data_IF_217473764738
#
_entry.id   IF_217473764738
#
_cell.length_a   1.000
_cell.length_b   1.000
_cell.length_c   1.000
_cell.angle_alpha   90.00
_cell.angle_beta   90.00
_cell.angle_gamma   90.00
#
_symmetry.space_group_name_H-M   'P 1'
#
loop_
_entity.id
_entity.type
_entity.pdbx_description
1 polymer ?
#
# COMPACT_ATOMS: atom_id res chain seq x y z
N UNK A 1 34.71 18.13 9.09
CA UNK A 1 36.13 17.65 8.62
C UNK A 1 36.30 18.58 7.47
N UNK A 2 37.10 19.27 7.40
CA UNK A 2 37.33 20.36 6.47
C UNK A 2 37.86 19.61 5.56
N UNK A 3 37.35 19.99 4.28
CA UNK A 3 38.65 19.29 2.91
C UNK A 3 39.63 19.94 2.83
N UNK A 4 40.88 19.46 3.28
CA UNK A 4 42.10 20.01 3.05
C UNK A 4 42.49 21.20 1.75
N UNK A 5 42.51 22.19 1.71
CA UNK A 5 43.19 23.43 0.93
C UNK A 5 44.50 22.61 0.75
N UNK A 6 44.19 21.94 -0.93
CA UNK A 6 45.63 22.10 -1.63
C UNK A 6 46.28 23.33 -1.77
N UNK A 7 47.77 23.59 -1.95
CA UNK A 7 48.27 25.00 -1.78
C UNK A 7 48.01 25.04 -3.25
N UNK A 8 48.08 26.15 -4.09
CA UNK A 8 48.32 26.14 -5.05
C UNK A 8 49.94 25.79 -5.94
N UNK A 9 49.64 25.29 -6.74
CA UNK A 9 50.74 24.80 -7.35
C UNK A 9 51.98 26.39 -7.61
N UNK A 10 53.03 26.30 -7.52
CA UNK A 10 53.55 27.29 -7.79
C UNK A 10 53.17 29.07 -8.72
N UNK A 11 53.99 29.87 -7.65
CA UNK A 11 53.61 31.47 -8.05
C UNK A 11 54.04 31.27 -9.38
N UNK A 12 53.23 32.29 -10.38
CA UNK A 12 53.39 32.58 -11.84
C UNK A 12 55.03 33.32 -11.87
N UNK A 13 55.58 32.65 -12.90
CA UNK A 13 56.65 33.20 -12.77
C UNK A 13 56.94 34.05 -14.37
N UNK A 14 55.93 34.09 -14.61
CA UNK A 14 55.42 35.28 -15.71
C UNK A 14 54.19 36.24 -15.56
N UNK A 15 54.58 37.14 -16.52
CA UNK A 15 52.65 38.04 -16.35
C UNK A 15 51.60 37.44 -16.79
N UNK A 16 52.12 36.70 -17.86
CA UNK A 16 50.97 35.90 -18.63
C UNK A 16 50.37 35.14 -17.95
N UNK A 17 51.00 33.97 -16.86
CA UNK A 17 50.59 32.90 -16.56
C UNK A 17 49.85 33.34 -15.51
N UNK A 18 50.35 34.58 -14.78
CA UNK A 18 49.60 35.19 -13.91
C UNK A 18 47.86 35.73 -14.30
N UNK A 19 47.78 36.29 -15.74
CA UNK A 19 46.32 36.80 -16.10
C UNK A 19 45.74 35.69 -16.26
N UNK A 20 46.48 34.49 -16.75
CA UNK A 20 45.58 33.31 -17.16
C UNK A 20 44.96 32.66 -15.72
N UNK A 21 45.82 32.55 -14.84
CA UNK A 21 45.20 32.37 -13.68
C UNK A 21 44.43 33.37 -12.95
N UNK A 22 44.19 34.48 -12.79
CA UNK A 22 43.13 35.57 -12.57
C UNK A 22 42.40 35.31 -13.37
N UNK A 23 42.34 34.94 -14.58
CA UNK A 23 40.77 34.83 -15.27
C UNK A 23 40.17 33.37 -14.85
N UNK A 24 41.07 32.29 -14.64
CA UNK A 24 40.50 30.99 -14.21
C UNK A 24 39.79 31.05 -12.68
N UNK A 25 40.26 32.24 -11.95
CA UNK A 25 39.87 32.44 -10.84
C UNK A 25 38.89 33.30 -10.68
N UNK A 26 38.35 34.03 -11.56
CA UNK A 26 37.53 35.16 -11.57
C UNK A 26 36.02 34.19 -12.05
N UNK A 27 36.58 33.07 -13.30
CA UNK A 27 35.09 32.53 -14.05
C UNK A 27 34.91 31.21 -12.61
N UNK A 28 35.83 31.19 -11.81
CA UNK A 28 35.39 29.96 -11.05
C UNK A 28 34.41 30.60 -9.57
N UNK A 29 34.58 31.88 -9.36
CA UNK A 29 34.40 32.39 -8.26
C UNK A 29 32.78 32.79 -8.75
N UNK A 30 32.67 33.57 -10.12
CA UNK A 30 31.70 33.70 -10.47
C UNK A 30 30.67 32.80 -10.58
N UNK A 31 31.16 31.65 -10.85
CA UNK A 31 30.57 29.95 -10.98
C UNK A 31 29.72 30.21 -9.40
N UNK A 32 30.94 30.15 -8.40
CA UNK A 32 30.69 29.80 -6.99
C UNK A 32 29.59 30.45 -6.24
N UNK A 33 29.52 31.89 -6.56
CA UNK A 33 28.34 33.02 -6.74
C UNK A 33 27.12 32.36 -7.13
N UNK A 34 27.39 32.17 -8.53
CA UNK A 34 25.74 32.20 -8.97
C UNK A 34 24.78 30.59 -8.24
N UNK A 35 26.12 29.83 -7.92
CA UNK A 35 25.75 28.56 -7.09
C UNK A 35 25.23 28.57 -5.98
N UNK A 36 25.72 29.55 -5.13
CA UNK A 36 25.92 29.90 -3.66
C UNK A 36 24.19 30.80 -4.02
N UNK A 37 23.79 31.70 -4.62
CA UNK A 37 22.94 32.69 -5.10
C UNK A 37 20.75 31.80 -5.49
N UNK A 38 21.73 30.64 -6.01
CA UNK A 38 20.43 29.69 -6.41
C UNK A 38 19.31 29.39 -4.62
N UNK A 39 18.20 30.24 -5.03
CA UNK A 39 17.03 29.14 -3.79
C UNK A 39 15.68 29.15 -4.84
N UNK A 40 14.94 28.73 -3.54
CA UNK A 40 13.84 27.71 -4.50
C UNK A 40 13.03 29.07 -4.96
N UNK A 41 13.21 30.12 -4.92
CA UNK A 41 12.49 31.51 -5.46
C UNK A 41 12.96 31.74 -6.58
N UNK A 42 14.29 31.67 -6.92
CA UNK A 42 14.86 32.41 -8.89
C UNK A 42 15.60 30.39 -9.24
N UNK A 43 15.40 29.72 -8.55
CA UNK A 43 15.50 28.23 -9.32
C UNK A 43 14.52 27.37 -9.36
N UNK A 44 14.15 26.36 -10.32
CA UNK A 44 13.33 25.87 -10.45
C UNK A 44 12.99 24.77 -9.33
N UNK A 45 13.86 24.91 -8.33
CA UNK A 45 14.33 23.70 -7.26
C UNK A 45 13.19 23.53 -5.95
N UNK A 46 12.86 22.52 -5.51
CA UNK A 46 11.32 22.48 -4.33
C UNK A 46 12.16 23.24 -3.09
N UNK A 47 11.62 23.65 -2.50
CA UNK A 47 12.01 24.40 -1.24
C UNK A 47 12.45 23.41 -0.47
N UNK A 48 12.10 22.31 -0.69
CA UNK A 48 12.78 21.27 0.57
C UNK A 48 14.47 21.32 0.57
N UNK A 49 15.16 22.18 -0.75
CA UNK A 49 16.75 21.91 -0.83
C UNK A 49 17.44 23.21 -0.60
N UNK A 50 16.32 24.11 -0.46
CA UNK A 50 17.23 25.57 0.59
C UNK A 50 17.93 25.51 1.95
N UNK A 51 19.03 25.66 1.96
CA UNK A 51 19.52 25.77 3.19
C UNK A 51 19.38 25.97 4.49
N UNK A 52 20.09 25.81 5.36
CA UNK A 52 19.82 26.18 6.91
C UNK A 52 19.59 27.92 6.93
N UNK A 53 20.22 28.84 6.21
CA UNK A 53 20.29 30.09 6.29
C UNK A 53 19.00 30.51 5.78
N UNK A 54 17.49 29.99 4.90
CA UNK A 54 16.58 30.30 4.18
C UNK A 54 15.74 30.93 5.16
N UNK A 55 15.43 32.45 5.36
CA UNK A 55 14.06 32.94 6.15
C UNK A 55 13.36 31.58 6.08
N UNK A 56 12.22 31.01 7.40
CA UNK A 56 11.56 30.33 7.27
C UNK A 56 10.18 31.18 6.53
N UNK A 57 9.13 30.50 5.97
CA UNK A 57 7.98 30.64 4.58
C UNK A 57 7.54 31.46 6.10
N UNK A 58 6.66 32.75 5.47
CA UNK A 58 5.84 33.63 6.26
C UNK A 58 4.39 32.75 6.51
N UNK A 59 3.86 32.72 7.95
CA UNK A 59 3.28 31.88 8.59
C UNK A 59 1.63 32.84 7.54
N UNK A 60 0.99 32.00 6.99
CA UNK A 60 -0.13 32.47 6.50
C UNK A 60 -1.12 33.10 7.92
N UNK A 61 -1.46 34.30 7.55
CA UNK A 61 -2.33 35.00 8.49
C UNK A 61 -3.91 33.85 8.77
N UNK A 62 -4.06 33.98 10.19
CA UNK A 62 -5.11 33.06 10.64
C UNK A 62 -6.44 33.29 9.56
N UNK A 63 -6.80 32.50 8.40
CA UNK A 63 -8.39 32.74 7.83
C UNK A 63 -9.42 32.85 9.13
N UNK A 64 -10.06 34.00 8.86
CA UNK A 64 -11.48 34.61 9.79
C UNK A 64 -12.87 33.51 9.20
N UNK A 65 -12.25 32.41 8.17
CA UNK A 65 -13.27 31.63 8.12
C UNK A 65 -13.91 30.51 8.97
N UNK A 66 -15.25 30.51 9.47
CA UNK A 66 -15.70 29.61 10.29
C UNK A 66 -14.62 27.87 9.33
N UNK A 67 -14.89 26.86 10.36
CA UNK A 67 -14.50 25.76 10.25
C UNK A 67 -15.94 25.01 9.20
N UNK A 68 -15.83 24.92 8.15
CA UNK A 68 -16.88 24.03 7.43
C UNK A 68 -17.30 24.30 6.06
N UNK A 69 -17.94 23.72 4.87
CA UNK A 69 -18.15 24.10 3.94
C UNK A 69 -19.41 25.44 3.99
N UNK A 70 -18.84 26.18 2.72
CA UNK A 70 -19.97 27.18 2.67
C UNK A 70 -21.48 27.41 2.92
N UNK A 71 -21.95 28.21 3.73
CA UNK A 71 -23.37 28.16 3.91
C UNK A 71 -24.30 28.10 2.05
N UNK A 72 -24.95 26.77 2.49
CA UNK A 72 -25.73 26.34 1.23
C UNK A 72 -25.03 25.11 0.67
N UNK A 73 -23.97 24.69 0.85
CA UNK A 73 -23.18 23.45 0.58
C UNK A 73 -24.66 22.36 0.96
N UNK A 74 -24.96 21.44 -0.12
CA UNK A 74 -25.50 19.99 -0.23
C UNK A 74 -24.24 19.39 0.84
N UNK A 75 -24.78 18.83 2.05
CA UNK A 75 -23.95 17.77 2.82
C UNK A 75 -23.23 16.50 2.48
N UNK A 76 -22.85 15.81 1.67
CA UNK A 76 -22.62 14.72 1.35
C UNK A 76 -22.66 13.77 2.61
N UNK A 77 -22.88 12.52 2.49
CA UNK A 77 -23.07 11.66 3.48
C UNK A 77 -22.74 10.37 2.70
N UNK A 78 -22.10 9.33 4.02
CA UNK A 78 -21.79 7.89 3.29
C UNK A 78 -23.82 7.52 2.84
N UNK A 79 -23.84 6.74 1.76
CA UNK A 79 -25.13 6.19 1.47
C UNK A 79 -25.36 4.97 2.16
N UNK A 80 -26.14 4.20 3.30
CA UNK A 80 -26.63 3.14 3.57
C UNK A 80 -26.48 2.00 2.56
N UNK A 81 -25.33 0.94 3.02
CA UNK A 81 -25.51 -0.06 2.56
C UNK A 81 -27.21 -0.53 1.86
N UNK A 82 -27.69 -1.00 0.94
CA UNK A 82 -28.75 -1.27 0.58
C UNK A 82 -29.27 -2.73 1.07
N UNK A 83 -30.84 -3.02 1.18
CA UNK A 83 -31.18 -4.15 2.09
C UNK A 83 -31.02 -5.80 1.27
N UNK A 84 -29.53 -5.76 1.16
CA UNK A 84 -29.47 -7.59 0.52
C UNK A 84 -29.03 -8.62 1.33
N UNK A 85 -28.38 -9.57 0.70
CA UNK A 85 -28.16 -10.89 1.43
C UNK A 85 -26.63 -10.63 2.34
N UNK A 86 -25.71 -9.32 1.72
CA UNK A 86 -24.61 -9.32 2.75
C UNK A 86 -25.16 -8.37 4.59
N UNK A 87 -26.42 -7.87 4.12
CA UNK A 87 -26.72 -6.74 5.14
C UNK A 87 -27.60 -7.68 6.59
N UNK A 88 -26.88 -8.37 7.62
CA UNK A 88 -27.79 -8.60 8.55
C UNK A 88 -28.01 -6.81 9.57
N UNK A 89 -29.04 -7.13 10.17
CA UNK A 89 -29.30 -5.97 11.16
C UNK A 89 -29.75 -6.47 12.23
N UNK A 90 -28.87 -6.47 13.52
CA UNK A 90 -29.06 -6.66 14.60
C UNK A 90 -29.75 -5.55 15.55
N UNK A 91 -30.56 -5.24 16.09
CA UNK A 91 -31.63 -4.46 16.96
C UNK A 91 -30.66 -3.99 18.10
N UNK A 92 -30.35 -3.00 18.84
CA UNK A 92 -30.36 -2.66 19.86
C UNK A 92 -31.09 -2.03 20.43
N UNK A 93 -31.97 -2.53 21.90
CA UNK A 93 -32.81 -1.95 22.54
C UNK A 93 -32.50 -1.39 23.69
N UNK A 94 -33.04 -0.03 24.23
CA UNK A 94 -32.41 0.03 25.71
C UNK A 94 -32.65 -0.76 26.34
N UNK A 95 -32.32 -0.52 27.85
CA UNK A 95 -33.30 -1.56 29.19
C UNK A 95 -34.38 -1.32 29.15
N UNK A 96 -35.17 -1.75 29.89
CA UNK A 96 -36.34 -1.77 29.65
C UNK A 96 -37.17 -1.50 30.67
N UNK A 97 -36.13 -1.43 31.97
CA UNK A 97 -36.40 -0.62 33.39
C UNK A 97 -35.37 0.90 33.27
N UNK A 98 -36.33 1.93 33.78
CA UNK A 98 -34.98 3.61 33.61
C UNK A 98 -34.02 3.19 34.44
N UNK A 99 -32.72 3.20 34.70
CA UNK A 99 -31.81 3.45 35.31
C UNK A 99 -32.00 4.60 36.32
N UNK A 100 -33.19 5.77 35.96
CA UNK A 100 -33.27 6.49 36.87
C UNK A 100 -33.95 6.49 38.29
N UNK A 101 -35.23 6.20 37.70
CA UNK A 101 -36.64 6.02 38.34
C UNK A 101 -36.83 4.31 39.05
N UNK A 102 -36.06 3.15 37.97
CA UNK A 102 -37.31 1.69 37.92
C UNK A 102 -38.32 1.85 36.59
N UNK A 103 -38.67 2.53 36.01
CA UNK A 103 -39.95 2.90 35.86
C UNK A 103 -39.62 2.26 34.34
N UNK A 104 -40.75 1.52 33.66
CA UNK A 104 -40.94 0.85 32.14
C UNK A 104 -40.03 1.58 31.23
N UNK A 105 -39.51 1.31 30.20
CA UNK A 105 -38.86 2.13 29.18
C UNK A 105 -39.83 1.11 27.82
N UNK A 106 -40.47 1.97 26.97
CA UNK A 106 -41.07 1.95 25.80
C UNK A 106 -40.07 1.99 24.67
N UNK A 107 -39.64 0.79 23.72
CA UNK A 107 -39.01 1.05 22.62
C UNK A 107 -39.90 1.31 21.36
N UNK A 108 -39.13 2.51 20.78
CA UNK A 108 -39.84 2.90 19.36
C UNK A 108 -39.98 2.01 18.02
N UNK A 109 -40.28 1.82 17.28
CA UNK A 109 -40.53 0.53 16.08
C UNK A 109 -39.76 0.70 15.20
N UNK A 110 -39.26 2.22 15.33
CA UNK A 110 -38.19 2.45 14.11
C UNK A 110 -36.65 2.98 14.94
N UNK A 111 -35.48 2.79 14.80
CA UNK A 111 -34.18 3.02 14.98
C UNK A 111 -34.05 4.46 14.74
N UNK A 112 -33.84 5.33 15.97
CA UNK A 112 -33.19 6.55 15.57
C UNK A 112 -31.76 6.95 14.89
N UNK A 113 -31.08 6.23 15.54
CA UNK A 113 -29.78 6.02 14.32
C UNK A 113 -29.58 4.49 13.66
N UNK A 114 -28.95 4.70 12.23
CA UNK A 114 -28.45 3.05 12.39
C UNK A 114 -27.13 3.11 12.10
N UNK A 115 -26.49 2.58 12.42
CA UNK A 115 -24.57 2.36 12.76
C UNK A 115 -24.49 1.08 11.36
N UNK A 116 -23.89 1.04 10.56
CA UNK A 116 -23.11 -0.20 9.53
C UNK A 116 -21.96 -0.30 9.85
N UNK A 117 -21.70 -1.58 10.15
CA UNK A 117 -20.25 -1.55 10.16
C UNK A 117 -19.86 -2.49 8.76
N UNK A 118 -18.82 -2.46 8.20
CA UNK A 118 -18.41 -3.56 7.18
C UNK A 118 -17.21 -4.09 7.44
N UNK A 119 -17.59 -5.45 7.63
CA UNK A 119 -16.58 -6.45 7.92
C UNK A 119 -16.24 -7.58 6.59
N UNK A 120 -14.91 -8.21 6.90
CA UNK A 120 -14.48 -9.41 6.04
C UNK A 120 -15.26 -10.60 6.59
N UNK A 121 -15.50 -11.29 5.60
CA UNK A 121 -15.51 -12.72 5.94
C UNK A 121 -14.58 -13.59 6.42
N UNK A 122 -13.92 -14.20 7.24
CA UNK A 122 -13.31 -15.09 7.30
C UNK A 122 -12.26 -15.79 6.01
N UNK A 123 -10.93 -15.47 6.30
CA UNK A 123 -10.06 -15.52 4.99
C UNK A 123 -9.48 -16.78 4.98
N UNK A 124 -10.04 -17.71 4.33
CA UNK A 124 -9.74 -19.67 4.67
C UNK A 124 -9.37 -19.84 2.85
N UNK A 125 -8.70 -21.60 3.29
CA UNK A 125 -8.84 -22.70 2.59
C UNK A 125 -9.01 -23.38 2.02
N UNK A 126 -9.88 -24.08 1.33
CA UNK A 126 -10.25 -25.33 1.50
C UNK A 126 -9.07 -26.23 0.70
N UNK A 127 -8.87 -27.98 1.44
CA UNK A 127 -7.73 -28.20 0.71
C UNK A 127 -8.88 -29.96 0.26
N UNK A 128 -8.77 -30.89 -0.48
CA UNK A 128 -9.13 -31.79 -1.12
C UNK A 128 -7.97 -32.62 -1.15
N UNK A 129 -8.14 -33.75 -0.31
CA UNK A 129 -6.64 -34.93 -0.66
C UNK A 129 -7.33 -35.79 -1.56
N UNK A 130 -6.65 -35.87 -2.53
CA UNK A 130 -7.05 -37.19 -3.79
C UNK A 130 -6.10 -38.35 -3.12
N UNK A 131 -6.91 -39.60 -2.69
CA UNK A 131 -5.38 -40.82 -1.66
C UNK A 131 -5.84 -41.29 -3.03
N UNK A 132 -5.14 -42.21 -3.78
CA UNK A 132 -4.93 -43.16 -4.84
C UNK A 132 -4.16 -44.87 -4.03
N UNK A 133 -4.84 -45.42 -4.15
CA UNK A 133 -4.60 -46.72 -3.79
C UNK A 133 -4.26 -47.59 -4.96
N UNK A 134 -3.23 -48.75 -3.95
CA UNK A 134 -3.09 -50.09 -4.74
C UNK A 134 -3.52 -50.97 -4.06
N UNK A 135 -3.72 -51.88 -5.10
CA UNK A 135 -4.07 -53.48 -4.81
C UNK A 135 -3.26 -54.24 -4.98
N UNK A 136 -3.15 -55.43 -5.23
CA UNK A 136 -2.80 -56.51 -5.26
C UNK A 136 -3.88 -58.01 -5.71
N UNK A 137 -3.90 -58.12 -6.83
CA UNK A 137 -4.94 -59.05 -7.40
C UNK A 137 -4.54 -60.92 -6.57
N UNK A 138 -5.41 -61.58 -5.78
CA UNK A 138 -5.18 -63.23 -5.12
C UNK A 138 -4.57 -63.69 -5.94
N UNK A 139 -5.33 -63.57 -7.48
CA UNK A 139 -5.14 -64.99 -8.10
C UNK A 139 -3.67 -64.57 -9.26
N UNK A 140 -3.64 -63.53 -10.20
CA UNK A 140 -2.23 -63.59 -10.68
C UNK A 140 -1.19 -62.17 -10.13
N UNK A 141 -1.36 -62.27 -8.86
CA UNK A 141 -0.11 -62.11 -8.09
C UNK A 141 -0.26 -60.01 -8.76
N UNK A 142 -0.72 -59.91 -9.75
CA UNK A 142 -0.69 -58.10 -10.43
C UNK A 142 -0.74 -57.18 -9.52
N UNK A 143 0.09 -56.33 -9.65
CA UNK A 143 -0.87 -54.94 -9.07
C UNK A 143 -1.47 -53.94 -9.42
N UNK A 144 -2.44 -53.39 -9.56
CA UNK A 144 -3.36 -52.80 -9.71
C UNK A 144 -3.14 -51.15 -8.86
N UNK A 145 -3.31 -49.66 -9.57
CA UNK A 145 -3.07 -48.67 -9.06
C UNK A 145 -4.21 -48.22 -9.44
N UNK A 146 -4.86 -46.99 -8.22
CA UNK A 146 -5.97 -46.49 -8.85
C UNK A 146 -5.14 -45.25 -9.38
N UNK A 147 -6.08 -45.02 -10.82
CA UNK A 147 -5.82 -43.66 -11.40
C UNK A 147 -6.40 -42.53 -10.59
N UNK A 148 -5.77 -40.79 -10.99
CA UNK A 148 -6.32 -39.71 -10.71
C UNK A 148 -7.67 -39.74 -11.56
N UNK A 149 -8.66 -39.38 -11.29
CA UNK A 149 -9.61 -38.57 -12.37
C UNK A 149 -9.17 -37.49 -13.50
N UNK A 150 -9.33 -37.99 -14.58
CA UNK A 150 -9.31 -36.84 -15.09
C UNK A 150 -10.04 -35.37 -14.92
N UNK A 151 -11.19 -35.09 -14.31
CA UNK A 151 -11.76 -34.24 -13.07
C UNK A 151 -10.93 -33.12 -12.71
N UNK A 152 -10.13 -34.00 -12.06
CA UNK A 152 -8.80 -33.26 -11.15
C UNK A 152 -7.82 -32.87 -11.82
N UNK A 153 -7.50 -31.40 -11.33
CA UNK A 153 -6.31 -30.66 -12.01
C UNK A 153 -5.09 -31.86 -11.39
N UNK A 154 -3.83 -31.84 -11.59
CA UNK A 154 -2.57 -31.76 -11.76
C UNK A 154 -1.85 -31.10 -11.39
N UNK A 155 -2.40 -29.90 -10.84
CA UNK A 155 -1.89 -28.40 -9.70
C UNK A 155 -2.10 -28.45 -8.79
N UNK A 156 -1.07 -27.96 -7.90
CA UNK A 156 -1.25 -28.06 -6.42
C UNK A 156 -2.47 -27.06 -5.89
N UNK A 157 -2.31 -25.92 -6.97
CA UNK A 157 -3.81 -24.99 -7.21
C UNK A 157 -4.98 -25.03 -7.70
N UNK A 158 -5.99 -24.99 -6.64
CA UNK A 158 -7.08 -25.17 -7.45
C UNK A 158 -8.10 -23.55 -8.43
N UNK A 159 -8.81 -23.70 -8.83
CA UNK A 159 -9.30 -22.80 -9.54
C UNK A 159 -9.37 -21.36 -9.08
N UNK A 160 -9.96 -21.16 -8.03
CA UNK A 160 -10.40 -19.87 -6.95
C UNK A 160 -8.87 -19.57 -6.97
N UNK A 161 -7.72 -20.50 -6.16
CA UNK A 161 -6.47 -20.02 -5.95
C UNK A 161 -5.90 -18.75 -6.64
N UNK A 162 -5.71 -19.81 -8.53
CA UNK A 162 -5.66 -19.60 -9.35
C UNK A 162 -5.73 -17.93 -9.95
N UNK A 163 -7.34 -17.94 -9.61
CA UNK A 163 -7.66 -16.91 -10.42
C UNK A 163 -7.55 -15.43 -9.06
N UNK A 164 -7.17 -15.88 -7.78
CA UNK A 164 -6.71 -14.99 -7.33
C UNK A 164 -5.12 -14.57 -7.74
N UNK A 165 -4.10 -15.33 -7.74
CA UNK A 165 -2.82 -15.18 -8.08
C UNK A 165 -3.10 -14.30 -9.06
N UNK A 166 -4.06 -15.10 -10.29
CA UNK A 166 -3.41 -14.10 -11.30
C UNK A 166 -4.13 -12.52 -11.47
N UNK A 167 -4.82 -12.21 -10.70
CA UNK A 167 -5.95 -10.96 -10.36
C UNK A 167 -4.55 -9.92 -9.55
N UNK A 168 -4.34 -10.88 -8.67
CA UNK A 168 -2.61 -10.31 -7.98
C UNK A 168 -1.88 -9.30 -9.02
N UNK A 169 -1.20 -10.70 -10.26
CA UNK A 169 -0.38 -10.29 -11.47
C UNK A 169 -0.75 -9.15 -12.41
N UNK A 170 -1.99 -9.58 -12.54
CA UNK A 170 -2.86 -9.00 -13.66
C UNK A 170 -3.09 -7.51 -14.07
N UNK A 171 -4.15 -7.45 -12.61
CA UNK A 171 -4.51 -6.11 -12.45
C UNK A 171 -3.89 -5.46 -11.90
N UNK A 172 -3.19 -5.95 -11.01
CA UNK A 172 -2.41 -5.13 -9.32
C UNK A 172 -1.09 -5.37 -9.64
N UNK A 173 -0.57 -5.57 -10.74
CA UNK A 173 0.90 -5.39 -11.26
C UNK A 173 1.80 -6.32 -9.50
N UNK A 174 1.60 -6.91 -9.02
CA UNK A 174 2.29 -7.30 -7.92
C UNK A 174 3.63 -8.17 -8.01
N UNK A 175 3.95 -8.15 -7.55
CA UNK A 175 5.65 -9.29 -8.17
C UNK A 175 5.00 -10.39 -7.56
N UNK A 176 5.66 -12.01 -8.08
CA UNK A 176 5.55 -13.20 -7.74
C UNK A 176 6.15 -13.11 -5.85
N UNK A 177 7.41 -12.35 -5.22
CA UNK A 177 7.22 -12.14 -3.85
C UNK A 177 6.14 -11.47 -3.17
N UNK A 178 5.51 -10.35 -4.21
CA UNK A 178 4.44 -9.63 -3.17
C UNK A 178 3.28 -11.06 -2.94
N UNK A 179 2.97 -11.44 -4.04
CA UNK A 179 2.05 -12.54 -3.75
C UNK A 179 2.40 -13.51 -3.12
N UNK A 180 3.31 -14.12 -3.00
CA UNK A 180 3.88 -15.18 -1.77
C UNK A 180 3.49 -14.63 -0.80
N UNK A 181 4.41 -13.17 -0.46
CA UNK A 181 3.81 -13.00 1.06
C UNK A 181 2.27 -12.70 1.50
N UNK A 182 1.64 -12.29 0.81
CA UNK A 182 -0.12 -12.03 0.59
C UNK A 182 -0.44 -13.27 0.53
N UNK A 183 -0.15 -14.64 0.42
CA UNK A 183 -0.83 -15.96 0.38
C UNK A 183 -0.57 -16.56 1.52
N UNK A 184 0.88 -16.35 2.45
CA UNK A 184 1.34 -16.74 3.68
C UNK A 184 0.71 -16.02 4.82
N UNK A 185 0.05 -14.22 4.26
CA UNK A 185 -0.23 -13.40 5.74
C UNK A 185 -1.24 -13.65 5.52
N UNK A 186 -2.35 -13.59 4.77
CA UNK A 186 -4.01 -13.22 4.31
C UNK A 186 -4.26 -15.37 4.65
N UNK A 187 -3.82 -15.87 4.25
CA UNK A 187 -4.74 -17.74 4.17
C UNK A 187 -3.65 -18.57 4.71
N UNK A 188 -2.07 -17.83 5.33
CA UNK A 188 -1.07 -19.24 6.30
C UNK A 188 -0.76 -20.21 4.92
N UNK A 189 -0.94 -19.87 3.60
CA UNK A 189 -0.31 -20.90 2.44
C UNK A 189 1.01 -20.31 2.04
N UNK A 190 1.66 -21.57 1.90
CA UNK A 190 3.11 -21.56 1.83
C UNK A 190 3.72 -22.37 0.42
N UNK A 191 4.01 -21.27 -0.68
CA UNK A 191 4.23 -21.99 -2.10
C UNK A 191 5.28 -21.08 -2.42
N UNK A 192 6.31 -21.85 -3.53
CA UNK A 192 7.76 -21.76 -4.11
C UNK A 192 7.08 -20.59 -4.92
N UNK A 193 8.13 -19.65 -5.29
CA UNK A 193 8.40 -18.18 -6.29
C UNK A 193 8.17 -19.07 -7.99
N UNK A 194 8.38 -20.16 -7.68
CA UNK A 194 8.22 -21.17 -9.28
C UNK A 194 6.90 -21.31 -9.40
N UNK A 195 6.07 -22.13 -8.11
CA UNK A 195 4.52 -22.89 -7.95
C UNK A 195 3.81 -21.18 -8.55
N UNK A 196 3.98 -20.08 -8.19
CA UNK A 196 3.05 -18.91 -8.23
C UNK A 196 3.54 -18.01 -9.59
N UNK A 197 4.89 -18.26 -10.43
CA UNK A 197 5.35 -17.99 -11.60
C UNK A 197 4.53 -18.85 -12.58
N UNK A 198 4.35 -20.18 -12.28
CA UNK A 198 3.98 -20.88 -13.43
C UNK A 198 2.40 -21.10 -13.47
N UNK A 199 1.68 -20.86 -11.87
CA UNK A 199 0.30 -20.24 -12.21
C UNK A 199 -0.05 -19.05 -12.79
N UNK A 200 0.45 -18.47 -13.18
CA UNK A 200 0.00 -17.18 -13.72
C UNK A 200 0.44 -17.25 -15.75
N UNK A 201 1.25 -18.55 -15.51
CA UNK A 201 0.87 -18.84 -17.07
C UNK A 201 -0.29 -19.75 -17.68
N UNK A 202 -0.76 -19.79 -16.51
CA UNK A 202 -1.79 -20.72 -17.14
C UNK A 202 -3.10 -20.09 -16.64
#
# INVERSE_FOLDING_TARGET
MSKPITPPPGLPLTLEQANELIYKLMARIAELEDRLNQNSNNSSKPPSTDGSGTPPARKRPASGKARGAQPGHKGQRRERHPEDDRLTAIPHYPARQCACCGEQVVSHDKPYRVHQVFDLPEVSYVVTEHQLYRGTCRGCVTTSEAALPDTVSHSQMGANLLSYIALQSGQFHQSISKIQQQLKQHFGLSFSRGAISEAQGR
#
